data_IF_548983378327
#
_entry.id   IF_548983378327
#
_cell.length_a   1.000
_cell.length_b   1.000
_cell.length_c   1.000
_cell.angle_alpha   90.00
_cell.angle_beta   90.00
_cell.angle_gamma   90.00
#
_symmetry.space_group_name_H-M   'P 1'
#
loop_
_entity.id
_entity.type
_entity.pdbx_description
1 polymer ?
#
# COMPACT_ATOMS: atom_id res chain seq x y z
N UNK A 1 -16.61 -11.02 -4.59
CA UNK A 1 -17.00 -9.95 -4.79
C UNK A 1 -16.18 -9.16 -4.66
N UNK A 2 -15.69 -8.09 -5.50
CA UNK A 2 -14.45 -7.29 -5.67
C UNK A 2 -14.69 -6.30 -4.36
N UNK A 3 -13.82 -5.94 -3.27
CA UNK A 3 -13.78 -4.78 -2.66
C UNK A 3 -13.75 -3.36 -3.41
N UNK A 4 -14.36 -2.09 -3.37
CA UNK A 4 -14.45 -0.90 -3.62
C UNK A 4 -15.00 -0.10 -2.68
N UNK A 5 -14.80 0.98 -1.97
CA UNK A 5 -14.33 1.68 -1.48
C UNK A 5 -15.08 3.16 -2.10
N UNK A 6 -16.17 4.22 -1.02
CA UNK A 6 -16.97 4.79 -2.32
C UNK A 6 -15.59 6.60 -2.26
N UNK A 7 -16.27 7.24 -2.99
CA UNK A 7 -14.85 8.30 -2.69
C UNK A 7 -15.39 9.12 -1.35
N UNK A 8 -15.83 8.67 -0.82
CA UNK A 8 -16.31 9.50 0.75
C UNK A 8 -15.34 8.67 1.88
N UNK A 9 -15.49 7.54 1.68
CA UNK A 9 -14.15 6.76 2.59
C UNK A 9 -12.92 7.45 2.65
N UNK A 10 -12.68 7.99 3.70
CA UNK A 10 -11.28 8.34 4.32
C UNK A 10 -10.32 7.93 5.20
N UNK A 11 -9.58 6.52 5.29
CA UNK A 11 -8.85 5.85 6.39
C UNK A 11 -7.88 6.88 7.43
N UNK A 12 -7.39 7.89 6.45
CA UNK A 12 -6.70 8.82 7.50
C UNK A 12 -7.27 8.90 8.62
N UNK A 13 -8.88 9.45 7.91
CA UNK A 13 -9.93 10.66 8.99
C UNK A 13 -10.15 9.15 10.09
N UNK A 14 -10.82 8.20 9.26
CA UNK A 14 -11.19 6.99 10.22
C UNK A 14 -9.90 7.16 11.27
N UNK A 15 -8.17 6.08 11.36
CA UNK A 15 -7.74 5.65 11.91
C UNK A 15 -7.01 7.07 13.00
N UNK A 16 -7.37 8.54 12.32
CA UNK A 16 -7.13 9.32 13.28
C UNK A 16 -8.15 9.62 14.65
N UNK A 17 -9.44 9.29 13.98
CA UNK A 17 -10.98 9.49 15.04
C UNK A 17 -10.42 8.14 15.92
N UNK A 18 -10.08 7.18 15.57
CA UNK A 18 -9.52 5.89 16.17
C UNK A 18 -8.39 6.07 18.01
N UNK A 19 -7.36 7.00 17.08
CA UNK A 19 -6.52 7.31 17.61
C UNK A 19 -6.90 8.27 18.58
N UNK A 20 -7.89 8.75 18.37
CA UNK A 20 -8.42 10.23 19.22
C UNK A 20 -9.33 9.71 20.53
N UNK A 21 -10.40 8.75 19.89
CA UNK A 21 -10.98 7.99 20.62
C UNK A 21 -10.26 6.89 22.08
N UNK A 22 -9.12 6.82 21.72
CA UNK A 22 -8.36 6.10 22.74
C UNK A 22 -8.47 4.59 22.50
N UNK A 23 -8.84 3.61 21.75
CA UNK A 23 -9.29 2.85 20.50
C UNK A 23 -8.15 2.24 19.80
N UNK A 24 -6.91 3.04 19.16
CA UNK A 24 -5.71 2.83 18.81
C UNK A 24 -4.89 3.48 19.98
N UNK A 25 -3.57 2.50 20.14
CA UNK A 25 -2.55 3.38 20.54
C UNK A 25 -1.72 3.85 20.15
N UNK A 26 -1.19 4.86 19.97
CA UNK A 26 0.22 5.18 18.94
C UNK A 26 1.33 5.97 19.49
N UNK A 27 2.44 6.09 19.08
CA UNK A 27 3.18 7.02 19.50
C UNK A 27 2.98 8.29 19.16
N UNK A 28 3.53 9.43 20.52
CA UNK A 28 3.33 10.79 19.87
C UNK A 28 3.66 11.15 18.78
N UNK A 29 4.52 10.68 18.10
CA UNK A 29 5.16 10.97 16.72
C UNK A 29 3.81 10.80 15.74
N UNK A 30 3.61 9.56 15.90
CA UNK A 30 2.29 9.07 14.62
C UNK A 30 0.93 9.67 14.78
N UNK A 31 0.76 10.03 16.46
CA UNK A 31 -0.20 11.15 16.54
C UNK A 31 -0.20 12.30 15.64
N UNK A 32 0.89 13.16 16.00
CA UNK A 32 0.91 14.19 15.39
C UNK A 32 1.02 14.45 13.97
N UNK A 33 1.51 13.28 13.61
CA UNK A 33 1.38 13.09 11.43
C UNK A 33 0.14 12.91 11.17
N UNK A 34 -0.97 11.77 11.88
CA UNK A 34 -2.03 11.62 11.37
C UNK A 34 -3.17 12.89 11.62
N UNK A 35 -2.80 13.57 12.82
CA UNK A 35 -3.42 15.00 12.86
C UNK A 35 -3.10 15.87 11.75
N UNK A 36 -1.81 16.33 11.51
CA UNK A 36 -1.35 16.97 10.14
C UNK A 36 -2.09 16.27 8.78
N UNK A 37 -2.05 14.62 8.80
CA UNK A 37 -2.56 14.83 7.51
C UNK A 37 -3.65 15.14 7.56
N UNK A 38 -4.69 15.13 8.50
CA UNK A 38 -5.98 15.00 8.47
C UNK A 38 -6.47 16.99 8.34
N UNK A 39 -5.60 17.27 8.95
CA UNK A 39 -5.48 19.08 8.32
C UNK A 39 -5.47 19.39 6.88
N UNK A 40 -4.05 18.80 6.23
CA UNK A 40 -3.87 18.79 5.08
C UNK A 40 -4.94 18.19 3.90
N UNK A 41 -5.89 17.45 4.67
CA UNK A 41 -7.19 17.06 3.60
C UNK A 41 -8.07 18.33 3.47
N UNK A 42 -8.04 18.56 4.48
CA UNK A 42 -9.10 20.04 4.34
C UNK A 42 -8.32 21.28 3.54
N UNK A 43 -6.90 21.66 3.74
CA UNK A 43 -6.42 22.74 3.15
C UNK A 43 -6.21 22.64 1.57
N UNK A 44 -7.67 23.96 1.14
CA UNK A 44 -7.42 24.06 0.09
C UNK A 44 -6.27 25.29 -0.42
N UNK A 45 -5.92 25.92 0.55
CA UNK A 45 -4.73 27.08 -0.44
C UNK A 45 -3.63 26.11 -0.65
N UNK A 46 -3.24 24.65 0.06
CA UNK A 46 -2.02 24.27 -0.73
C UNK A 46 -2.48 23.63 -1.88
N UNK A 47 -1.23 23.93 -2.91
CA UNK A 47 -0.99 22.69 -3.86
C UNK A 47 -0.97 21.61 -4.33
N UNK A 48 -1.19 20.78 -2.88
CA UNK A 48 -1.52 19.17 -3.12
C UNK A 48 -2.45 19.32 -2.37
N UNK A 49 -3.53 18.23 -2.74
CA UNK A 49 -4.44 17.93 -2.25
C UNK A 49 -4.95 16.41 -2.38
N UNK A 50 -6.10 15.80 -1.25
CA UNK A 50 -6.43 14.47 -1.05
C UNK A 50 -6.93 14.00 -2.42
N UNK A 51 -6.63 12.75 -2.77
CA UNK A 51 -7.57 12.50 -4.44
C UNK A 51 -7.66 10.61 -3.45
N UNK A 52 -9.28 10.14 -3.30
CA UNK A 52 -9.61 9.02 -3.02
C UNK A 52 -9.80 8.59 -3.94
N UNK A 53 -9.98 8.55 -5.50
CA UNK A 53 -9.24 7.66 -6.39
C UNK A 53 -8.25 6.80 -6.28
N UNK A 54 -6.68 7.62 -6.12
CA UNK A 54 -5.63 7.60 -5.93
C UNK A 54 -5.21 6.32 -4.54
N UNK A 55 -6.02 6.59 -3.36
CA UNK A 55 -5.85 6.28 -1.72
C UNK A 55 -6.69 4.72 -2.29
N UNK A 56 -7.70 4.59 -2.97
CA UNK A 56 -8.74 3.66 -3.10
C UNK A 56 -8.02 2.89 -4.03
N UNK A 57 -7.86 3.31 -5.08
CA UNK A 57 -7.02 2.01 -6.37
C UNK A 57 -5.84 1.27 -5.73
N UNK A 58 -4.75 1.51 -4.86
CA UNK A 58 -3.64 1.16 -4.30
C UNK A 58 -4.40 0.02 -3.37
N UNK A 59 -5.52 0.68 -2.37
CA UNK A 59 -6.01 -0.39 -1.39
C UNK A 59 -6.61 -1.59 -2.00
N UNK A 60 -7.44 -1.28 -3.02
CA UNK A 60 -8.08 -2.08 -3.60
C UNK A 60 -7.52 -3.29 -4.36
N UNK A 61 -6.77 -2.74 -4.82
CA UNK A 61 -5.45 -3.78 -5.76
C UNK A 61 -5.18 -4.82 -4.84
N UNK A 62 -4.27 -4.49 -3.72
CA UNK A 62 -3.94 -4.81 -2.50
C UNK A 62 -4.87 -6.20 -2.21
N UNK A 63 -6.35 -5.60 -1.53
CA UNK A 63 -7.34 -6.59 -1.03
C UNK A 63 -7.68 -7.19 -2.01
N UNK A 64 -8.34 -6.81 -3.08
CA UNK A 64 -9.13 -7.79 -4.74
C UNK A 64 -7.98 -8.80 -5.25
N UNK A 65 -6.70 -8.53 -4.83
CA UNK A 65 -5.94 -9.19 -5.90
C UNK A 65 -4.31 -9.91 -4.97
N UNK A 66 -3.62 -9.28 -3.98
CA UNK A 66 -3.15 -9.82 -3.31
C UNK A 66 -3.30 -10.61 -2.28
N UNK A 67 -2.88 -11.62 -2.25
CA UNK A 67 -3.24 -12.95 -1.15
C UNK A 67 -2.14 -13.82 -0.61
N UNK A 68 -2.40 -13.85 1.08
CA UNK A 68 -1.39 -14.59 2.06
C UNK A 68 -0.53 -16.06 1.28
N UNK A 69 0.57 -15.31 1.70
CA UNK A 69 1.50 -16.54 0.66
C UNK A 69 1.90 -17.47 2.01
N UNK A 70 1.22 -17.51 3.51
CA UNK A 70 1.74 -18.42 4.59
C UNK A 70 0.47 -18.57 5.39
N UNK A 71 0.99 -19.94 5.60
CA UNK A 71 0.22 -20.62 7.29
C UNK A 71 -1.30 -20.55 6.47
N UNK A 72 -1.98 -20.18 7.91
CA UNK A 72 -3.58 -20.46 7.74
C UNK A 72 -4.09 -19.87 6.57
N UNK A 73 -3.48 -18.25 6.28
CA UNK A 73 -4.41 -17.97 5.74
C UNK A 73 -4.04 -18.03 4.06
N UNK A 74 -2.84 -18.83 3.80
CA UNK A 74 -2.53 -19.20 2.56
C UNK A 74 -3.49 -19.68 1.54
N UNK A 75 -3.58 -18.10 -0.02
CA UNK A 75 -4.14 -18.63 -0.92
C UNK A 75 -5.52 -17.49 -0.76
N UNK A 76 -5.35 -16.94 0.81
CA UNK A 76 -7.32 -15.91 0.80
C UNK A 76 -7.02 -14.68 0.66
N UNK A 77 -7.43 -13.58 0.12
CA UNK A 77 -7.24 -12.42 -0.19
C UNK A 77 -6.43 -11.23 1.16
N UNK A 78 -5.74 -10.62 1.16
CA UNK A 78 -5.12 -10.12 2.17
C UNK A 78 -6.45 -8.97 2.41
N UNK A 79 -6.69 -8.73 3.85
CA UNK A 79 -7.32 -8.29 4.37
C UNK A 79 -6.83 -6.89 5.15
N UNK A 80 -7.01 -5.35 4.90
CA UNK A 80 -5.83 -4.42 5.31
C UNK A 80 -6.70 -4.18 6.64
N UNK A 81 -5.44 -3.92 7.79
CA UNK A 81 -5.72 -3.05 8.86
C UNK A 81 -6.39 -1.67 8.55
N UNK A 82 -6.54 -0.82 9.76
CA UNK A 82 -7.12 0.31 9.32
C UNK A 82 -5.78 1.17 9.53
N UNK A 83 -5.40 1.18 9.90
CA UNK A 83 -3.64 1.70 10.14
C UNK A 83 -2.55 1.66 8.90
N UNK A 84 -3.12 0.17 7.87
CA UNK A 84 -2.40 0.09 7.03
C UNK A 84 -2.90 0.29 5.44
N UNK A 85 -4.19 0.91 5.71
CA UNK A 85 -5.43 1.66 4.67
C UNK A 85 -5.06 3.06 4.66
N UNK A 86 -4.74 3.68 6.12
CA UNK A 86 -4.78 4.89 6.11
C UNK A 86 -2.69 5.19 5.61
N UNK A 87 -2.16 4.47 6.50
CA UNK A 87 -0.68 4.18 5.45
C UNK A 87 -0.65 4.08 4.08
N UNK A 88 -1.22 3.48 3.21
CA UNK A 88 -1.35 3.69 1.69
C UNK A 88 -1.87 4.77 1.59
N UNK A 89 -3.16 5.38 2.08
CA UNK A 89 -4.36 6.46 1.37
C UNK A 89 -2.84 7.66 1.96
N UNK A 90 -2.48 7.77 2.97
CA UNK A 90 -1.28 9.05 3.39
C UNK A 90 -0.24 9.09 2.25
N UNK A 91 0.11 7.63 2.03
CA UNK A 91 1.38 7.65 0.97
C UNK A 91 1.18 8.13 -0.79
N UNK A 92 -0.12 7.40 -1.32
CA UNK A 92 -0.54 7.78 -2.77
C UNK A 92 -1.53 8.28 -2.66
N UNK A 93 -2.50 9.18 -1.95
CA UNK A 93 -3.95 9.95 -1.86
C UNK A 93 -3.51 11.33 -1.95
N UNK A 94 -2.14 11.64 -1.38
CA UNK A 94 -1.94 13.07 -1.46
C UNK A 94 -1.13 13.88 -2.61
N UNK A 95 -1.42 13.87 -3.68
CA UNK A 95 -1.37 14.57 -5.19
C UNK A 95 -1.38 16.29 -5.43
N UNK A 96 -0.48 16.64 -6.53
CA UNK A 96 -0.43 17.80 -6.81
C UNK A 96 -1.79 18.15 -7.85
N UNK A 97 -2.40 19.18 -7.60
CA UNK A 97 -3.85 19.63 -8.08
C UNK A 97 -3.52 19.65 -9.83
N UNK A 98 -2.42 19.86 -10.13
CA UNK A 98 -2.12 20.52 -11.83
C UNK A 98 -1.80 18.65 -12.65
N UNK A 99 -1.00 18.18 -11.90
CA UNK A 99 -0.12 17.29 -12.72
C UNK A 99 -0.22 16.33 -12.24
N UNK A 100 -1.21 15.85 -11.24
CA UNK A 100 -1.33 14.56 -10.64
C UNK A 100 -0.18 13.84 -10.24
N UNK A 101 0.51 14.50 -9.65
CA UNK A 101 2.01 13.96 -9.18
C UNK A 101 2.56 13.62 -7.73
N UNK A 102 2.89 12.64 -7.32
CA UNK A 102 2.53 12.21 -5.60
C UNK A 102 3.58 13.26 -5.05
N UNK A 103 2.99 13.94 -4.08
CA UNK A 103 3.45 14.66 -2.82
C UNK A 103 4.73 13.99 -2.32
N UNK A 104 4.26 12.85 -1.49
CA UNK A 104 4.92 11.97 -0.64
C UNK A 104 5.56 10.83 -1.50
N UNK A 105 7.48 10.99 -2.20
CA UNK A 105 8.12 10.26 -2.62
C UNK A 105 8.75 9.12 -1.85
N UNK A 106 9.29 9.71 -1.27
CA UNK A 106 9.44 8.79 0.22
C UNK A 106 9.09 8.81 1.22
N UNK A 107 8.78 7.58 1.99
CA UNK A 107 8.16 6.94 2.90
C UNK A 107 8.87 6.22 4.17
N UNK A 108 8.81 6.84 5.42
CA UNK A 108 9.69 5.84 6.65
C UNK A 108 8.08 5.24 7.47
N UNK A 109 8.29 4.06 7.13
CA UNK A 109 7.16 3.06 7.89
C UNK A 109 8.10 2.43 9.07
N UNK A 110 7.53 2.69 10.38
CA UNK A 110 8.51 2.31 11.99
C UNK A 110 7.34 1.30 12.50
N UNK A 111 7.25 0.12 12.39
CA UNK A 111 6.21 -0.93 12.77
C UNK A 111 6.89 -2.30 13.26
N UNK A 112 6.37 -2.72 14.89
CA UNK A 112 6.91 -3.72 15.62
C UNK A 112 7.09 -5.32 14.65
N UNK A 113 7.32 -6.05 14.95
CA UNK A 113 7.60 -7.16 14.41
C UNK A 113 6.25 -8.14 14.32
N UNK A 114 5.54 -8.57 13.69
CA UNK A 114 4.44 -9.51 12.78
C UNK A 114 3.29 -8.72 12.95
N UNK A 115 3.81 -7.27 12.46
CA UNK A 115 2.56 -6.30 11.97
C UNK A 115 2.25 -6.81 10.46
N UNK A 116 2.73 -7.56 9.72
CA UNK A 116 2.59 -7.59 8.41
C UNK A 116 3.19 -6.81 7.07
N UNK A 117 4.47 -6.07 7.74
CA UNK A 117 4.73 -5.02 6.87
C UNK A 117 6.09 -5.81 5.66
N UNK A 118 6.11 -6.93 5.76
CA UNK A 118 6.54 -7.18 4.00
C UNK A 118 5.60 -7.57 3.43
N UNK A 119 4.25 -8.19 4.19
CA UNK A 119 3.48 -8.22 3.58
C UNK A 119 3.18 -7.21 2.34
N UNK A 120 2.69 -6.10 3.40
CA UNK A 120 2.42 -4.46 2.61
C UNK A 120 3.21 -4.41 1.54
N UNK A 121 4.37 -4.39 1.80
CA UNK A 121 5.68 -3.93 0.92
C UNK A 121 5.59 -4.89 -0.11
N UNK A 122 5.58 -5.94 0.05
CA UNK A 122 5.26 -7.23 -1.08
C UNK A 122 3.57 -6.73 -2.02
N UNK A 123 2.61 -6.33 -1.61
CA UNK A 123 1.45 -5.96 -2.52
C UNK A 123 2.02 -4.42 -2.82
N UNK A 124 2.81 -3.27 -1.84
CA UNK A 124 2.76 -1.76 -2.70
C UNK A 124 3.70 -2.42 -3.90
N UNK A 125 4.80 -3.28 -3.94
CA UNK A 125 5.75 -3.52 -5.24
C UNK A 125 5.21 -4.31 -6.38
N UNK A 126 4.00 -5.59 -6.42
CA UNK A 126 3.21 -5.36 -7.35
C UNK A 126 2.35 -4.26 -8.07
N UNK A 127 1.95 -3.61 -6.88
CA UNK A 127 0.83 -2.54 -7.12
C UNK A 127 1.74 -1.57 -7.71
N UNK A 128 2.84 -1.16 -7.33
CA UNK A 128 3.82 -0.51 -8.69
C UNK A 128 4.21 -0.69 -9.50
N UNK A 129 4.36 -2.14 -9.82
CA UNK A 129 4.77 -2.59 -11.18
C UNK A 129 3.92 -2.87 -11.97
N UNK A 130 2.16 -3.13 -11.54
CA UNK A 130 1.09 -3.11 -12.87
C UNK A 130 0.16 -2.46 -12.69
N UNK A 131 -0.04 -1.34 -11.48
CA UNK A 131 -1.17 -0.85 -11.48
C UNK A 131 -0.83 0.62 -11.14
N UNK A 132 -0.03 0.85 -10.70
CA UNK A 132 0.47 2.56 -10.76
C UNK A 132 0.58 2.96 -11.87
N UNK A 133 0.55 2.97 -13.12
CA UNK A 133 0.43 3.53 -14.36
C UNK A 133 1.83 4.09 -14.69
N UNK A 134 3.08 3.68 -13.96
CA UNK A 134 4.01 4.32 -13.99
C UNK A 134 4.73 3.21 -15.40
N UNK A 135 5.48 3.54 -16.92
CA UNK A 135 6.04 2.86 -17.74
C UNK A 135 7.10 2.29 -17.70
N UNK A 136 7.49 1.48 -17.83
CA UNK A 136 8.66 0.74 -17.42
C UNK A 136 9.11 0.56 -16.07
N UNK A 137 8.16 0.08 -14.58
CA UNK A 137 8.83 0.73 -13.39
C UNK A 137 9.18 -0.69 -12.89
N UNK A 138 10.40 0.24 -12.74
CA UNK A 138 11.59 -0.97 -12.00
C UNK A 138 11.53 -1.11 -10.68
N UNK A 139 10.84 -2.15 -9.64
CA UNK A 139 10.88 -2.08 -8.20
C UNK A 139 11.96 -3.16 -8.01
N UNK A 140 12.43 -2.45 -6.90
CA UNK A 140 13.78 -3.61 -6.16
C UNK A 140 13.05 -3.38 -4.90
N UNK A 141 13.57 -4.85 -4.37
CA UNK A 141 13.93 -4.93 -2.86
C UNK A 141 14.85 -4.90 -2.39
N UNK A 142 15.72 -3.86 -0.82
CA UNK A 142 16.90 -3.77 -0.78
C UNK A 142 16.93 -3.73 0.96
N UNK A 143 17.86 -4.69 1.00
CA UNK A 143 18.18 -4.66 2.55
C UNK A 143 19.96 -4.91 2.57
N UNK A 144 20.09 -4.87 3.59
CA UNK A 144 22.08 -4.91 4.29
C UNK A 144 22.13 -6.60 4.11
N UNK A 145 21.35 -7.65 4.25
CA UNK A 145 21.34 -8.91 3.53
C UNK A 145 20.79 -9.24 2.45
N UNK A 146 21.28 -9.81 1.33
CA UNK A 146 20.05 -10.52 0.14
C UNK A 146 18.81 -11.35 0.84
N UNK A 147 19.36 -12.12 1.91
CA UNK A 147 18.56 -13.23 1.99
C UNK A 147 17.04 -12.65 3.18
N UNK A 148 17.17 -11.10 3.28
CA UNK A 148 16.09 -9.84 3.96
C UNK A 148 15.41 -10.05 2.88
N UNK A 149 15.95 -9.43 1.73
CA UNK A 149 15.15 -8.89 0.90
C UNK A 149 14.79 -9.52 -0.09
N UNK A 150 15.16 -10.98 -0.20
CA UNK A 150 14.29 -12.08 -0.92
C UNK A 150 13.03 -12.29 0.03
N UNK A 151 13.05 -11.97 1.63
CA UNK A 151 11.78 -11.98 2.14
C UNK A 151 11.01 -11.58 1.46
N UNK A 152 10.72 -10.44 0.81
CA UNK A 152 9.47 -9.40 0.60
C UNK A 152 9.63 -9.66 -1.10
N UNK A 153 10.68 -9.94 -2.06
CA UNK A 153 10.45 -10.53 -3.36
C UNK A 153 9.90 -11.73 -3.57
N UNK A 154 10.19 -13.19 -2.70
CA UNK A 154 9.59 -14.66 -2.37
C UNK A 154 8.31 -14.05 -1.98
N UNK A 155 7.66 -13.46 -0.96
CA UNK A 155 6.37 -13.10 -0.73
C UNK A 155 5.66 -12.69 -1.76
N UNK A 156 5.87 -11.59 -2.38
CA UNK A 156 5.34 -11.74 -3.45
C UNK A 156 5.04 -12.13 -5.09
N UNK A 157 6.35 -13.26 -5.82
CA UNK A 157 5.99 -13.83 -6.09
C UNK A 157 5.41 -15.31 -5.75
N UNK A 158 4.62 -15.84 -4.52
CA UNK A 158 3.93 -16.49 -3.78
C UNK A 158 2.63 -15.93 -4.10
N UNK A 159 2.65 -13.93 -3.41
CA UNK A 159 1.15 -13.85 -3.76
C UNK A 159 0.69 -14.10 -5.71
N UNK A 160 1.27 -13.52 -5.94
CA UNK A 160 1.52 -14.06 -7.88
C UNK A 160 0.85 -15.08 -8.04
N UNK A 161 1.38 -16.22 -8.00
CA UNK A 161 1.10 -17.63 -8.25
C UNK A 161 0.09 -18.33 -7.47
N UNK A 162 -0.59 -17.19 -6.26
CA UNK A 162 -1.87 -17.85 -5.82
C UNK A 162 -2.90 -16.90 -6.18
N UNK A 163 -2.75 -15.98 -7.33
CA UNK A 163 -3.47 -15.12 -7.26
C UNK A 163 -3.93 -15.04 -9.04
N UNK A 164 -4.92 -15.45 -9.72
CA UNK A 164 -5.04 -15.98 -11.11
C UNK A 164 -5.07 -14.78 -11.92
N UNK A 165 -5.56 -13.68 -11.30
CA UNK A 165 -5.38 -12.35 -12.38
C UNK A 165 -3.79 -11.38 -12.15
N UNK A 166 -3.26 -12.09 -11.18
CA UNK A 166 -1.81 -11.49 -11.08
C UNK A 166 -1.13 -12.47 -12.20
N UNK A 167 -1.62 -13.75 -12.09
CA UNK A 167 -0.29 -14.90 -12.45
C UNK A 167 -0.97 -14.85 -14.10
N UNK A 168 -2.19 -14.38 -14.64
CA UNK A 168 -2.17 -13.85 -16.48
C UNK A 168 -1.33 -13.20 -16.66
N UNK A 169 -1.17 -12.25 -15.21
CA UNK A 169 -0.36 -10.79 -15.90
C UNK A 169 1.33 -10.81 -16.14
N UNK A 170 1.82 -11.58 -14.17
CA UNK A 170 3.08 -11.24 -14.20
C UNK A 170 3.57 -12.86 -14.08
N UNK A 171 4.82 -13.34 -14.56
CA UNK A 171 5.30 -14.04 -15.03
C UNK A 171 6.37 -14.35 -14.15
N UNK A 172 6.33 -15.30 -13.15
CA UNK A 172 7.41 -15.76 -11.77
C UNK A 172 8.13 -16.40 -11.86
N UNK A 173 9.44 -15.61 -12.72
CA UNK A 173 10.80 -16.17 -13.13
C UNK A 173 11.42 -16.63 -11.72
N UNK A 174 12.86 -17.33 -11.84
CA UNK A 174 13.96 -17.44 -11.16
C UNK A 174 14.24 -16.48 -9.96
N UNK A 175 14.65 -15.27 -10.92
CA UNK A 175 15.26 -14.08 -10.24
C UNK A 175 14.56 -12.68 -10.06
N UNK A 176 13.70 -12.67 -10.90
CA UNK A 176 12.19 -11.71 -11.59
C UNK A 176 11.00 -12.06 -11.42
N UNK A 177 10.24 -10.86 -11.70
CA UNK A 177 8.82 -10.34 -11.69
C UNK A 177 8.78 -9.94 -13.01
N UNK A 178 7.86 -10.63 -14.36
CA UNK A 178 7.91 -9.90 -15.66
C UNK A 178 6.93 -9.84 -16.03
N UNK A 179 6.25 -8.57 -16.29
CA UNK A 179 5.32 -8.36 -16.98
C UNK A 179 5.25 -7.29 -17.98
N UNK A 180 4.57 -7.87 -19.19
CA UNK A 180 4.72 -7.76 -20.72
C UNK A 180 3.88 -6.52 -21.31
N UNK A 181 3.47 -6.10 -19.67
CA UNK A 181 2.86 -4.41 -20.08
C UNK A 181 2.69 -3.05 -19.64
N UNK A 182 3.50 -3.02 -19.08
CA UNK A 182 4.15 -1.89 -18.48
C UNK A 182 5.10 -1.09 -19.25
#
# INVERSE_FOLDING_TARGET
MRKQYPLTYNPIIEYYNLIEAGEVTVSSKVRRIYKKLVNDIYDTSSVFEYDANKANHVIEFIENFCKHSKGKWGGKPIELEIWQKAFLAASFGFVHKIDGTRKYREVLLIVARKNGKSTIASGIGLYLQVADGEPGAEIYAVATKLDQAKLVWLDAKRMVKKSPVLLKRIKPLVRELNADFN
#
